data_IF_411399933105
#
_entry.id   IF_411399933105
#
_cell.length_a   1.000
_cell.length_b   1.000
_cell.length_c   1.000
_cell.angle_alpha   90.00
_cell.angle_beta   90.00
_cell.angle_gamma   90.00
#
_symmetry.space_group_name_H-M   'P 1'
#
loop_
_entity.id
_entity.type
_entity.pdbx_description
1 polymer ?
#
# COMPACT_ATOMS: atom_id res chain seq x y z
N UNK A 1 5.19 5.27 -17.37
CA UNK A 1 5.06 4.49 -16.41
C UNK A 1 5.92 3.42 -17.47
N UNK A 2 6.84 2.39 -16.78
CA UNK A 2 7.11 0.83 -17.01
C UNK A 2 6.86 0.02 -16.61
N UNK A 3 6.53 -0.08 -15.74
CA UNK A 3 6.01 -1.41 -14.94
C UNK A 3 5.11 -1.58 -14.03
N UNK A 4 3.80 -0.59 -13.94
CA UNK A 4 2.83 0.02 -13.42
C UNK A 4 1.80 -0.99 -13.56
N UNK A 5 0.78 -1.32 -12.39
CA UNK A 5 0.18 -2.62 -11.87
C UNK A 5 -0.47 -2.34 -10.79
N UNK A 6 -1.86 -3.40 -10.90
CA UNK A 6 -2.79 -3.58 -9.97
C UNK A 6 -2.20 -4.37 -9.08
N UNK A 7 -2.55 -3.76 -7.81
CA UNK A 7 -2.12 -4.77 -6.50
C UNK A 7 -2.50 -5.94 -6.26
N UNK A 8 -3.02 -6.98 -6.77
CA UNK A 8 -2.85 -8.20 -6.49
C UNK A 8 -1.91 -8.88 -7.74
N UNK A 9 -1.49 -8.55 -9.17
CA UNK A 9 -1.35 -8.81 -10.16
C UNK A 9 0.14 -8.28 -10.33
N UNK A 10 1.08 -7.07 -9.77
CA UNK A 10 2.07 -6.67 -10.18
C UNK A 10 2.76 -6.55 -9.47
N UNK A 11 4.04 -7.23 -8.87
CA UNK A 11 5.09 -6.73 -7.62
C UNK A 11 6.46 -6.73 -7.56
N UNK A 12 7.31 -6.37 -6.96
CA UNK A 12 8.63 -6.48 -7.19
C UNK A 12 9.35 -5.14 -8.12
N UNK A 13 10.59 -5.51 -8.33
CA UNK A 13 10.95 -4.92 -9.63
C UNK A 13 11.49 -5.84 -11.09
N UNK A 14 11.19 -5.14 -12.04
CA UNK A 14 11.49 -5.84 -13.37
C UNK A 14 13.09 -5.99 -13.50
N UNK A 15 13.50 -6.39 -14.64
CA UNK A 15 14.92 -6.54 -15.22
C UNK A 15 15.18 -5.30 -15.42
N UNK A 16 14.84 -4.03 -14.81
CA UNK A 16 15.19 -2.47 -15.81
C UNK A 16 15.02 -1.68 -14.66
N UNK A 17 14.96 -1.60 -13.14
CA UNK A 17 14.98 -1.51 -12.27
C UNK A 17 13.23 -0.45 -11.71
N UNK A 18 12.95 -0.70 -12.72
CA UNK A 18 11.29 -0.41 -11.96
C UNK A 18 10.43 -1.01 -11.55
N UNK A 19 10.70 -0.50 -10.19
CA UNK A 19 9.05 -1.29 -9.04
C UNK A 19 7.71 -1.24 -9.59
N UNK A 20 6.99 -2.90 -9.44
CA UNK A 20 5.87 -2.08 -9.68
C UNK A 20 4.34 -1.43 -9.77
N UNK A 21 4.93 -0.91 -8.51
CA UNK A 21 4.18 0.58 -7.93
C UNK A 21 5.47 1.22 -6.80
N UNK A 22 5.60 2.57 -7.77
CA UNK A 22 6.53 3.23 -7.24
C UNK A 22 5.70 4.47 -6.89
N UNK A 23 5.53 4.95 -5.87
CA UNK A 23 5.32 6.44 -5.10
C UNK A 23 5.85 6.79 -4.59
N UNK A 24 6.50 8.07 -4.81
CA UNK A 24 7.31 9.15 -4.40
C UNK A 24 6.57 10.10 -3.38
N UNK A 25 6.57 9.87 -2.77
CA UNK A 25 5.97 10.90 -1.21
C UNK A 25 7.06 11.82 -0.96
N UNK A 26 7.05 13.19 -1.93
CA UNK A 26 8.12 13.79 -1.59
C UNK A 26 6.76 15.11 -1.66
N UNK A 27 7.35 15.71 -0.24
CA UNK A 27 6.78 16.73 0.47
C UNK A 27 6.96 18.56 -0.12
N UNK A 28 6.53 18.70 -1.40
CA UNK A 28 7.30 19.22 -2.21
C UNK A 28 6.70 20.64 -2.79
N UNK A 29 6.97 22.28 -2.76
CA UNK A 29 6.38 23.13 -3.06
C UNK A 29 7.23 23.52 -4.29
N UNK A 30 6.05 23.45 -5.67
CA UNK A 30 7.15 22.86 -6.50
C UNK A 30 6.56 23.51 -7.98
N UNK A 31 7.06 23.44 -9.69
CA UNK A 31 6.37 23.89 -10.83
C UNK A 31 7.50 23.59 -11.71
N UNK A 32 7.15 22.09 -12.62
CA UNK A 32 7.35 21.77 -13.77
C UNK A 32 8.56 20.66 -14.24
N UNK A 33 8.58 19.76 -13.84
CA UNK A 33 9.08 18.28 -14.53
C UNK A 33 11.12 17.59 -14.43
N UNK A 34 11.39 16.56 -14.10
CA UNK A 34 10.60 15.06 -15.45
C UNK A 34 11.46 14.07 -14.73
N UNK A 35 11.79 13.22 -15.76
CA UNK A 35 12.30 11.70 -15.51
C UNK A 35 12.43 10.93 -16.76
N UNK A 36 13.54 9.38 -17.21
CA UNK A 36 13.52 8.02 -16.82
C UNK A 36 14.23 7.27 -17.38
N UNK A 37 15.36 6.59 -16.98
CA UNK A 37 15.37 4.72 -17.41
C UNK A 37 16.96 3.99 -16.82
N UNK A 38 17.15 3.05 -17.13
CA UNK A 38 16.56 1.44 -17.96
C UNK A 38 17.79 0.13 -17.90
N UNK A 39 17.20 -1.04 -17.27
CA UNK A 39 18.25 -2.25 -18.01
C UNK A 39 18.98 -2.85 -16.24
N UNK A 40 18.79 -4.35 -16.42
CA UNK A 40 19.36 -5.36 -15.46
C UNK A 40 19.58 -6.75 -15.35
N UNK A 41 20.16 -7.63 -14.52
CA UNK A 41 19.66 -8.35 -14.09
C UNK A 41 20.32 -7.92 -12.64
N UNK A 42 21.15 -6.72 -12.47
CA UNK A 42 21.41 -5.65 -11.76
C UNK A 42 20.50 -5.14 -10.86
N UNK A 43 19.52 -6.47 -10.25
CA UNK A 43 17.86 -5.32 -9.91
C UNK A 43 17.45 -4.78 -8.62
N UNK A 44 18.21 -5.29 -7.89
CA UNK A 44 17.93 -4.16 -6.75
C UNK A 44 19.41 -3.16 -6.57
N UNK A 45 20.37 -3.42 -6.85
CA UNK A 45 21.76 -2.93 -7.33
C UNK A 45 21.30 -1.54 -8.00
N UNK A 46 20.87 -1.79 -9.04
CA UNK A 46 20.89 -0.39 -10.36
C UNK A 46 19.40 0.05 -9.67
N UNK A 47 18.67 -0.53 -9.32
CA UNK A 47 17.35 0.34 -8.51
C UNK A 47 17.77 1.04 -7.60
N UNK A 48 18.61 0.77 -6.67
CA UNK A 48 19.79 1.80 -5.57
C UNK A 48 20.75 2.72 -6.45
N UNK A 49 21.64 2.03 -7.57
CA UNK A 49 22.36 3.04 -8.35
C UNK A 49 21.74 4.18 -8.47
N UNK A 50 20.55 3.70 -9.22
CA UNK A 50 19.66 4.65 -10.08
C UNK A 50 18.82 5.62 -9.06
N UNK A 51 19.11 4.99 -7.74
CA UNK A 51 18.13 6.20 -6.91
C UNK A 51 19.28 7.27 -6.50
N UNK A 52 20.48 6.33 -6.06
CA UNK A 52 21.90 7.14 -5.43
C UNK A 52 22.45 8.06 -6.37
N UNK A 53 22.22 7.91 -7.79
CA UNK A 53 22.83 8.78 -8.77
C UNK A 53 21.33 9.84 -9.09
N UNK A 54 20.29 10.54 -8.28
CA UNK A 54 19.20 10.97 -8.46
C UNK A 54 19.11 12.00 -7.37
N UNK A 55 18.81 11.29 -6.28
CA UNK A 55 18.92 11.98 -4.84
C UNK A 55 20.14 11.72 -3.87
N UNK A 56 21.30 11.14 -3.83
CA UNK A 56 22.12 10.94 -2.93
C UNK A 56 22.48 9.45 -2.16
N UNK A 57 22.81 10.22 -0.66
CA UNK A 57 22.70 9.12 0.19
C UNK A 57 21.15 8.23 0.13
N UNK A 58 20.53 6.73 0.34
CA UNK A 58 19.72 6.32 0.40
C UNK A 58 19.44 5.48 1.78
N UNK A 59 18.23 5.86 2.79
CA UNK A 59 18.05 5.45 3.66
C UNK A 59 16.89 4.24 3.23
N UNK A 60 17.12 2.82 3.19
CA UNK A 60 16.08 2.24 3.44
C UNK A 60 15.24 1.21 4.24
N UNK A 61 14.50 2.09 4.79
CA UNK A 61 13.70 1.34 5.54
C UNK A 61 12.84 0.32 5.15
N UNK A 62 12.77 -0.96 5.74
CA UNK A 62 11.93 -1.95 5.61
C UNK A 62 10.94 -1.80 6.83
N UNK A 63 9.52 -2.10 6.41
CA UNK A 63 8.26 -2.19 7.32
C UNK A 63 7.34 -3.24 7.27
N UNK A 64 7.96 -4.43 6.27
CA UNK A 64 7.53 -5.63 6.10
C UNK A 64 7.63 -6.74 7.90
N UNK A 65 6.57 -7.22 7.73
CA UNK A 65 6.47 -8.11 9.45
C UNK A 65 7.32 -8.79 9.14
N UNK A 66 8.45 -9.47 9.90
CA UNK A 66 9.43 -10.27 9.83
C UNK A 66 8.92 -11.51 10.76
N UNK A 67 7.57 -11.93 11.00
CA UNK A 67 7.03 -13.20 11.11
C UNK A 67 5.99 -13.69 10.17
N UNK A 68 5.52 -14.80 10.44
CA UNK A 68 4.62 -15.22 9.25
C UNK A 68 4.64 -15.34 8.06
N UNK A 69 3.53 -15.25 6.83
CA UNK A 69 3.86 -15.02 5.97
C UNK A 69 4.75 -14.03 4.67
N UNK A 70 4.92 -12.89 5.66
CA UNK A 70 5.61 -11.62 4.72
C UNK A 70 7.30 -11.81 5.51
N UNK A 71 7.38 -12.59 6.19
CA UNK A 71 8.95 -13.21 6.55
C UNK A 71 9.88 -13.59 5.41
N UNK A 72 9.56 -14.58 4.51
CA UNK A 72 10.26 -15.00 3.62
C UNK A 72 10.76 -13.78 2.77
N UNK A 73 9.96 -12.83 2.18
CA UNK A 73 10.13 -11.11 1.65
C UNK A 73 10.85 -10.13 2.14
N UNK A 74 10.91 -9.97 3.63
CA UNK A 74 12.16 -9.26 4.51
C UNK A 74 13.20 -9.82 4.34
N UNK A 75 13.44 -11.36 4.47
CA UNK A 75 14.79 -12.44 4.80
C UNK A 75 15.55 -12.04 3.27
N UNK A 76 14.21 -12.16 1.84
CA UNK A 76 15.05 -11.87 0.52
C UNK A 76 15.26 -10.55 0.46
N UNK A 77 14.83 -9.59 0.68
CA UNK A 77 15.43 -8.13 0.56
C UNK A 77 16.25 -8.07 1.40
N UNK A 78 16.58 -8.26 2.09
CA UNK A 78 17.33 -8.24 3.39
C UNK A 78 18.85 -8.70 2.73
N UNK A 79 18.81 -9.82 2.37
CA UNK A 79 20.03 -10.70 1.96
C UNK A 79 20.44 -9.95 0.62
N UNK A 80 19.45 -9.41 -0.42
CA UNK A 80 19.29 -8.78 -1.76
C UNK A 80 20.68 -7.08 -1.04
N UNK A 81 20.04 -6.63 0.45
CA UNK A 81 20.31 -5.02 0.50
C UNK A 81 21.95 -5.39 0.92
N UNK A 82 22.09 -6.40 2.00
CA UNK A 82 23.15 -6.94 2.37
C UNK A 82 24.30 -6.99 1.86
N UNK A 83 24.26 -7.47 -0.05
CA UNK A 83 25.05 -7.55 -0.97
C UNK A 83 25.33 -6.20 -1.81
N UNK A 84 24.65 -5.02 -1.11
CA UNK A 84 24.67 -3.89 -1.82
C UNK A 84 26.09 -3.25 -0.89
N UNK A 85 27.35 -3.42 -1.32
CA UNK A 85 28.30 -2.93 -1.13
C UNK A 85 28.64 -1.44 -1.71
N UNK A 86 27.71 -0.61 -0.81
CA UNK A 86 27.92 0.82 -1.03
C UNK A 86 27.28 1.89 0.43
N UNK A 87 28.49 2.29 0.80
CA UNK A 87 28.16 3.03 1.85
C UNK A 87 27.75 4.24 2.10
N UNK A 88 26.95 4.52 0.88
CA UNK A 88 25.92 5.44 0.68
C UNK A 88 24.49 5.02 0.67
N UNK A 89 24.25 3.75 1.31
CA UNK A 89 23.08 2.85 1.01
C UNK A 89 22.87 2.20 2.32
N UNK A 90 22.37 3.22 3.81
CA UNK A 90 21.85 2.40 4.52
C UNK A 90 20.50 1.61 4.42
N UNK A 91 20.37 -0.02 4.62
CA UNK A 91 19.22 -1.12 5.12
C UNK A 91 19.10 -0.63 6.46
N UNK A 92 17.57 -0.69 6.67
CA UNK A 92 17.25 -0.64 8.25
C UNK A 92 15.76 -1.78 7.99
N UNK A 93 15.88 -2.83 8.82
CA UNK A 93 14.78 -3.62 8.93
C UNK A 93 13.80 -3.05 10.23
N UNK A 94 12.82 -2.62 10.01
CA UNK A 94 12.16 -2.04 11.16
C UNK A 94 10.76 -2.97 11.40
N UNK A 95 10.23 -3.62 12.73
CA UNK A 95 8.83 -4.62 12.24
C UNK A 95 7.91 -3.86 12.98
N UNK A 96 7.49 -2.65 11.80
CA UNK A 96 6.31 -1.98 11.93
C UNK A 96 5.07 -2.73 13.17
N UNK A 97 4.79 -3.83 12.98
CA UNK A 97 3.62 -4.99 13.58
C UNK A 97 4.27 -4.97 15.32
N UNK A 98 5.41 -5.54 15.23
CA UNK A 98 5.76 -5.60 16.26
C UNK A 98 6.36 -4.47 17.23
N UNK A 99 7.06 -3.39 16.63
CA UNK A 99 6.53 -2.43 17.43
C UNK A 99 5.19 -1.77 17.99
N UNK A 100 5.18 -1.15 16.66
CA UNK A 100 3.54 -0.32 17.11
C UNK A 100 2.58 -0.99 17.37
N UNK A 101 2.27 -2.51 16.69
CA UNK A 101 1.38 -3.46 17.26
C UNK A 101 -0.21 -2.73 16.39
N UNK A 102 -1.13 -2.54 16.62
CA UNK A 102 -2.16 -1.73 16.10
C UNK A 102 -2.53 -0.43 16.44
N UNK A 103 -2.21 -0.05 17.52
CA UNK A 103 -2.44 1.32 18.09
C UNK A 103 -1.34 1.95 18.67
N UNK A 104 -0.25 1.53 18.69
CA UNK A 104 0.68 1.83 19.60
C UNK A 104 1.69 2.84 18.92
N UNK A 105 1.34 3.35 17.33
CA UNK A 105 2.16 4.25 16.56
C UNK A 105 3.14 5.16 17.18
N UNK A 106 2.93 6.01 18.88
CA UNK A 106 3.88 6.70 18.95
C UNK A 106 5.38 6.33 19.06
N UNK A 107 5.46 4.64 19.24
CA UNK A 107 6.87 4.08 18.84
C UNK A 107 7.83 4.10 17.62
N UNK A 108 6.93 4.95 16.42
CA UNK A 108 7.68 5.39 15.46
C UNK A 108 9.07 6.76 15.93
N UNK A 109 8.63 7.09 17.27
CA UNK A 109 9.44 7.90 17.66
C UNK A 109 11.12 7.08 17.46
N UNK A 110 10.89 6.32 18.05
CA UNK A 110 12.24 5.42 18.23
C UNK A 110 12.56 5.21 16.59
N UNK A 111 11.84 4.95 15.76
CA UNK A 111 12.62 5.25 14.19
C UNK A 111 13.23 6.24 14.16
N UNK A 112 12.50 7.55 14.46
CA UNK A 112 13.26 8.89 14.54
C UNK A 112 14.63 8.80 14.62
N UNK A 113 14.51 8.76 16.01
CA UNK A 113 15.65 8.37 16.71
C UNK A 113 17.10 7.37 16.56
N UNK A 114 16.12 6.36 16.12
CA UNK A 114 17.76 5.85 14.92
C UNK A 114 18.35 6.42 13.73
N UNK A 115 18.01 7.20 13.31
CA UNK A 115 17.47 8.15 11.69
C UNK A 115 17.98 9.41 11.56
N UNK A 116 17.78 10.12 12.80
CA UNK A 116 17.65 11.90 12.82
C UNK A 116 18.65 12.56 12.32
N UNK A 117 20.15 11.73 12.39
CA UNK A 117 21.39 11.51 12.23
C UNK A 117 21.76 11.98 10.73
N UNK A 118 21.11 10.74 10.16
CA UNK A 118 20.89 10.96 9.24
C UNK A 118 20.08 11.40 8.02
N UNK A 119 19.26 11.64 8.30
CA UNK A 119 17.92 12.85 7.69
C UNK A 119 18.70 14.27 8.27
N UNK A 120 19.54 14.48 9.02
CA UNK A 120 20.38 15.79 9.34
C UNK A 120 21.10 16.14 8.62
N UNK A 121 22.28 14.55 8.02
CA UNK A 121 22.80 14.59 6.80
C UNK A 121 22.52 15.09 5.59
N UNK A 122 21.38 14.40 5.46
CA UNK A 122 20.70 14.32 4.33
C UNK A 122 20.05 16.34 3.62
N UNK A 123 19.94 16.58 4.72
CA UNK A 123 19.05 17.85 4.66
C UNK A 123 17.25 17.79 4.09
N UNK A 124 17.81 19.08 3.66
CA UNK A 124 16.28 19.74 2.68
C UNK A 124 17.21 20.69 1.33
N UNK A 125 16.18 20.77 1.06
CA UNK A 125 16.33 21.79 -0.62
C UNK A 125 15.78 23.01 0.29
N UNK A 126 16.39 24.38 -0.22
CA UNK A 126 16.22 25.47 0.45
C UNK A 126 16.73 26.65 -0.10
N UNK A 127 15.68 27.58 -0.79
CA UNK A 127 16.09 28.52 -1.82
C UNK A 127 15.57 29.84 -0.97
N UNK A 128 16.80 31.31 -1.39
CA UNK A 128 15.70 32.47 -0.95
C UNK A 128 14.79 33.33 -1.59
N UNK A 129 14.38 33.94 -1.46
CA UNK A 129 13.35 34.60 -2.09
C UNK A 129 13.37 35.16 -2.99
N UNK A 130 14.98 35.21 -3.78
CA UNK A 130 15.83 36.26 -4.47
C UNK A 130 16.12 35.08 -5.80
N UNK A 131 15.71 33.59 -5.40
CA UNK A 131 16.02 31.95 -6.26
C UNK A 131 17.28 31.90 -6.18
N UNK A 132 17.92 32.15 -5.00
CA UNK A 132 19.41 31.66 -4.80
C UNK A 132 19.32 30.59 -3.90
N UNK A 133 19.97 29.11 -4.22
CA UNK A 133 19.75 28.14 -3.40
C UNK A 133 20.45 28.40 -2.43
N UNK A 134 20.30 27.89 -0.74
CA UNK A 134 20.51 28.17 0.08
C UNK A 134 20.98 26.75 0.44
N UNK A 135 20.29 25.49 0.56
CA UNK A 135 20.69 24.00 0.96
C UNK A 135 20.01 23.51 -0.67
N UNK A 136 20.85 22.44 -0.47
CA UNK A 136 20.43 20.77 -1.62
C UNK A 136 20.50 19.93 -0.77
N UNK A 137 19.13 19.42 -0.57
CA UNK A 137 19.25 17.89 -0.39
C UNK A 137 20.22 16.65 -0.70
N UNK A 138 20.40 16.05 0.01
CA UNK A 138 21.63 15.34 -0.18
C UNK A 138 21.59 13.83 -0.11
N UNK A 139 20.22 13.18 0.23
CA UNK A 139 19.50 11.96 0.19
C UNK A 139 18.24 11.66 0.57
N UNK A 140 17.62 10.46 0.25
CA UNK A 140 16.46 10.35 0.35
C UNK A 140 15.83 9.43 1.42
N UNK A 141 14.89 9.26 2.07
CA UNK A 141 14.08 8.14 2.72
C UNK A 141 13.33 7.24 1.97
N UNK A 142 13.76 6.05 1.45
CA UNK A 142 12.79 5.13 0.80
C UNK A 142 11.84 4.32 2.04
N UNK A 143 10.58 4.36 2.21
CA UNK A 143 9.90 3.11 2.91
C UNK A 143 9.23 2.41 2.50
N UNK A 144 9.91 1.02 2.39
CA UNK A 144 9.41 0.32 1.38
C UNK A 144 8.44 -0.69 2.69
N UNK A 145 7.45 -1.61 2.31
CA UNK A 145 6.13 -2.47 2.90
C UNK A 145 5.41 -3.57 1.82
N UNK A 146 5.47 -4.37 1.93
CA UNK A 146 4.45 -5.44 1.57
C UNK A 146 3.28 -5.19 1.42
N UNK A 147 2.48 -4.63 0.35
CA UNK A 147 0.71 -4.90 0.60
C UNK A 147 -0.15 -3.18 1.12
N UNK A 148 0.53 -2.97 2.13
CA UNK A 148 0.27 -1.50 3.16
C UNK A 148 0.92 -0.29 2.93
N UNK A 149 0.30 0.28 2.13
CA UNK A 149 0.30 1.83 1.86
C UNK A 149 -0.58 2.70 2.98
N UNK A 150 -1.23 1.73 3.89
CA UNK A 150 -1.69 2.30 5.38
C UNK A 150 0.11 1.89 6.26
N UNK A 151 0.85 1.15 5.69
CA UNK A 151 2.09 1.40 6.90
C UNK A 151 3.21 2.52 6.43
N UNK A 152 3.40 2.42 5.41
CA UNK A 152 4.29 3.67 4.32
C UNK A 152 3.68 5.12 4.60
N UNK A 153 2.27 5.33 4.92
CA UNK A 153 1.65 6.78 4.53
C UNK A 153 2.29 6.96 6.55
N UNK A 154 1.81 6.41 7.13
CA UNK A 154 2.08 7.12 8.49
C UNK A 154 3.34 7.10 8.98
N UNK A 155 4.48 6.72 8.22
CA UNK A 155 5.61 6.37 8.59
C UNK A 155 5.77 7.49 7.54
N UNK A 156 6.15 8.05 6.70
CA UNK A 156 6.54 9.34 5.87
C UNK A 156 5.60 10.64 6.31
N UNK A 157 4.19 9.91 7.04
CA UNK A 157 3.60 11.36 7.84
C UNK A 157 4.05 11.93 9.09
N UNK A 158 5.18 11.24 9.53
CA UNK A 158 6.04 11.71 10.61
C UNK A 158 7.29 12.22 10.20
N UNK A 159 7.74 11.40 9.04
CA UNK A 159 9.27 12.28 8.46
C UNK A 159 9.06 12.94 7.64
N UNK A 160 7.70 13.78 7.28
CA UNK A 160 7.51 14.75 6.80
C UNK A 160 6.99 16.19 7.52
N UNK A 161 6.70 15.35 9.32
CA UNK A 161 6.20 16.40 10.05
C UNK A 161 7.89 16.87 10.66
N UNK A 162 8.70 15.92 10.82
CA UNK A 162 10.04 16.01 11.62
C UNK A 162 10.74 17.12 10.05
N UNK A 163 10.79 17.14 8.99
CA UNK A 163 11.41 17.72 7.85
C UNK A 163 10.88 19.01 7.73
N UNK A 164 9.59 19.70 7.81
CA UNK A 164 8.72 20.18 7.95
C UNK A 164 9.50 21.03 9.42
N UNK A 165 9.25 20.77 10.44
CA UNK A 165 9.92 21.17 11.92
C UNK A 165 10.84 22.30 11.13
N UNK A 166 11.95 21.16 10.56
CA UNK A 166 13.37 21.59 10.15
C UNK A 166 13.62 22.94 9.26
N UNK A 167 12.58 22.88 8.28
CA UNK A 167 12.22 23.44 7.40
C UNK A 167 11.80 24.68 7.99
N UNK A 168 10.78 24.70 8.59
CA UNK A 168 10.49 26.41 9.38
C UNK A 168 11.44 26.64 10.63
N UNK A 169 12.51 26.33 11.29
CA UNK A 169 13.31 26.46 11.76
C UNK A 169 14.54 26.80 11.08
N UNK A 170 14.66 26.65 9.76
CA UNK A 170 15.66 26.84 8.82
C UNK A 170 15.16 28.38 8.46
N UNK A 171 14.12 28.92 8.28
CA UNK A 171 13.30 29.92 7.75
C UNK A 171 13.05 31.19 8.92
N UNK A 172 13.18 30.97 10.56
CA UNK A 172 13.08 31.01 11.66
C UNK A 172 11.89 31.73 11.90
N UNK A 173 10.58 30.97 11.10
CA UNK A 173 9.41 30.54 11.69
C UNK A 173 9.03 30.60 12.47
N UNK A 174 9.01 29.06 13.01
CA UNK A 174 9.59 28.29 14.25
C UNK A 174 10.72 28.42 15.27
N UNK A 175 10.90 28.39 16.25
CA UNK A 175 11.92 28.51 17.29
C UNK A 175 12.68 26.81 17.25
N UNK A 176 14.13 26.88 17.49
CA UNK A 176 14.78 25.11 17.59
C UNK A 176 14.06 24.33 18.54
N UNK A 177 13.32 24.86 19.77
CA UNK A 177 12.80 23.87 20.50
C UNK A 177 11.50 23.81 20.56
N UNK A 178 11.16 23.75 19.71
CA UNK A 178 9.04 24.39 19.25
C UNK A 178 9.20 23.09 18.47
N UNK A 179 7.68 22.67 18.09
CA UNK A 179 7.14 21.80 17.44
C UNK A 179 5.72 22.21 16.88
N UNK A 180 5.46 21.38 15.44
CA UNK A 180 4.30 21.86 14.81
C UNK A 180 3.14 21.72 16.01
N UNK A 181 3.35 20.44 16.39
CA UNK A 181 2.11 20.18 17.62
C UNK A 181 1.77 21.30 18.60
N UNK A 182 2.82 22.52 18.98
CA UNK A 182 2.60 23.35 20.02
C UNK A 182 1.25 24.01 18.88
N UNK A 183 1.11 23.72 17.85
CA UNK A 183 0.49 25.09 17.11
C UNK A 183 -0.38 24.20 16.61
N UNK A 184 -2.07 23.85 17.15
CA UNK A 184 -3.08 23.08 16.74
C UNK A 184 -3.50 23.36 15.42
N UNK A 185 -3.80 24.76 14.94
CA UNK A 185 -4.01 24.63 13.09
C UNK A 185 -3.57 24.57 12.60
N UNK A 186 -1.99 24.54 12.38
CA UNK A 186 -0.98 23.98 11.97
C UNK A 186 -0.76 22.20 11.74
N UNK A 187 -0.74 21.35 12.66
CA UNK A 187 -1.16 20.26 13.28
C UNK A 187 -2.19 19.60 12.97
N UNK A 188 -3.35 19.92 12.87
CA UNK A 188 -4.79 19.91 12.06
C UNK A 188 -4.75 20.00 10.53
N UNK A 189 -3.79 21.09 9.99
CA UNK A 189 -4.22 21.00 8.38
C UNK A 189 -2.72 19.85 7.99
N UNK A 190 -1.74 19.47 8.39
CA UNK A 190 -0.45 18.65 8.71
C UNK A 190 -1.36 17.17 8.51
N UNK A 191 -2.23 16.71 9.14
CA UNK A 191 -2.91 15.92 9.46
C UNK A 191 -4.28 15.10 8.62
N UNK A 192 -4.79 16.17 7.98
CA UNK A 192 -5.58 16.57 7.21
C UNK A 192 -5.06 15.87 6.04
N UNK A 193 -4.11 16.71 5.37
CA UNK A 193 -3.20 16.62 4.09
C UNK A 193 -2.61 14.81 4.21
N UNK A 194 -2.09 14.80 5.18
CA UNK A 194 -1.36 13.31 4.69
C UNK A 194 -2.18 12.20 5.04
N UNK A 195 -3.49 12.31 5.37
CA UNK A 195 -4.86 11.87 5.61
C UNK A 195 -5.99 11.67 3.79
N UNK A 196 -6.04 12.76 3.46
CA UNK A 196 -6.70 12.93 2.48
C UNK A 196 -5.34 12.17 1.30
N UNK A 197 -3.65 12.81 0.97
CA UNK A 197 -2.68 11.93 0.76
C UNK A 197 -3.18 10.49 0.42
N UNK A 198 -2.80 9.99 1.77
CA UNK A 198 -2.83 8.35 1.70
C UNK A 198 -4.24 7.49 1.31
N UNK A 199 -5.52 8.26 1.87
CA UNK A 199 -6.72 8.41 0.79
C UNK A 199 -6.07 7.94 -0.57
N UNK A 200 -6.10 8.70 -1.32
CA UNK A 200 -6.22 9.51 -2.76
C UNK A 200 -5.04 8.60 -3.51
N UNK A 201 -3.67 8.22 -2.71
CA UNK A 201 -2.77 6.86 -2.80
C UNK A 201 -3.53 5.71 -2.85
N UNK A 202 -4.28 5.44 -1.52
CA UNK A 202 -5.11 4.23 -2.09
C UNK A 202 -6.04 3.93 -2.94
N UNK A 203 -6.98 5.06 -2.89
CA UNK A 203 -7.81 5.00 -4.29
C UNK A 203 -7.23 4.92 -5.35
N UNK A 204 -6.17 4.91 -5.75
CA UNK A 204 -5.48 4.67 -7.45
C UNK A 204 -4.92 3.05 -6.53
N UNK A 205 -4.26 2.54 -5.55
CA UNK A 205 -3.79 1.32 -5.85
C UNK A 205 -4.21 0.25 -5.59
N UNK A 206 -5.50 0.85 -4.79
CA UNK A 206 -6.89 -0.46 -4.20
C UNK A 206 -7.98 -0.48 -4.33
N UNK A 207 -8.38 1.13 -5.18
CA UNK A 207 -10.01 1.20 -5.36
C UNK A 207 -10.53 2.25 -4.14
N UNK A 208 -10.00 2.36 -2.64
CA UNK A 208 -10.94 2.72 -1.75
C UNK A 208 -9.68 3.39 -1.27
N UNK A 209 -10.60 4.52 -0.41
CA UNK A 209 -9.82 5.13 0.93
C UNK A 209 -9.16 4.42 1.60
N UNK A 210 -7.50 4.56 2.47
CA UNK A 210 -6.74 3.76 3.09
C UNK A 210 -7.66 3.46 3.93
N UNK A 211 -6.95 2.53 5.01
CA UNK A 211 -7.10 1.64 6.39
C UNK A 211 -6.66 2.85 7.44
N UNK A 212 -7.07 2.71 8.48
CA UNK A 212 -6.81 3.66 9.45
C UNK A 212 -6.18 5.01 9.00
N UNK A 213 -7.57 6.05 8.04
CA UNK A 213 -6.74 7.10 7.90
C UNK A 213 -7.57 7.75 8.99
N UNK A 214 -8.38 7.10 9.83
CA UNK A 214 -8.78 7.76 11.25
C UNK A 214 -7.33 8.33 12.37
N UNK A 215 -6.50 7.31 12.04
CA UNK A 215 -5.08 7.28 12.75
C UNK A 215 -4.72 9.08 12.57
N UNK A 216 -4.18 8.78 11.11
CA UNK A 216 -3.66 9.78 10.42
C UNK A 216 -4.31 11.13 10.93
N UNK A 217 -5.86 11.09 11.02
CA UNK A 217 -6.64 12.38 11.00
C UNK A 217 -6.53 12.81 12.44
N UNK A 218 -6.78 11.75 13.37
CA UNK A 218 -7.18 12.40 14.92
C UNK A 218 -5.70 11.59 15.81
N UNK A 219 -4.77 10.97 15.10
CA UNK A 219 -3.56 10.43 16.30
C UNK A 219 -4.14 9.66 17.01
N UNK A 220 -5.51 8.76 16.76
CA UNK A 220 -5.78 7.72 17.28
C UNK A 220 -6.94 6.86 16.68
N UNK A 221 -7.51 5.63 16.84
CA UNK A 221 -8.50 4.63 16.36
C UNK A 221 -9.87 5.06 16.84
N UNK A 222 -10.46 5.03 16.37
CA UNK A 222 -12.11 5.96 16.24
C UNK A 222 -13.52 4.32 15.68
N UNK A 223 -14.31 4.38 16.37
CA UNK A 223 -15.63 3.39 15.99
C UNK A 223 -15.78 3.92 15.15
N UNK A 224 -16.19 4.97 14.45
CA UNK A 224 -16.44 4.90 12.78
C UNK A 224 -15.19 4.47 11.93
N UNK A 225 -14.31 4.56 12.06
CA UNK A 225 -12.97 4.62 11.60
C UNK A 225 -12.52 3.09 11.43
N UNK A 226 -13.17 2.59 12.57
CA UNK A 226 -12.93 0.26 12.14
C UNK A 226 -14.39 0.33 11.74
N UNK A 227 -15.65 0.90 11.54
CA UNK A 227 -16.77 0.27 10.87
C UNK A 227 -16.31 0.52 9.25
N UNK A 228 -15.65 1.89 8.66
CA UNK A 228 -15.26 2.43 7.39
C UNK A 228 -14.22 1.28 6.79
N UNK A 229 -13.23 1.13 7.80
CA UNK A 229 -11.92 0.11 7.54
C UNK A 229 -12.06 -1.35 6.71
N UNK A 230 -13.45 -1.57 7.59
CA UNK A 230 -14.32 -3.00 7.33
C UNK A 230 -14.95 -2.54 6.46
N UNK A 231 -15.78 -2.14 5.65
CA UNK A 231 -16.25 -1.51 4.67
C UNK A 231 -15.01 -1.39 3.16
N UNK A 232 -13.73 -0.82 3.12
CA UNK A 232 -12.82 -0.63 2.53
C UNK A 232 -12.62 -1.52 2.28
N UNK A 233 -12.02 -2.51 3.54
CA UNK A 233 -11.44 -4.23 3.48
C UNK A 233 -12.71 -5.12 2.50
N UNK A 234 -13.90 -4.83 2.80
CA UNK A 234 -14.69 -5.93 2.13
C UNK A 234 -14.64 -5.24 0.27
N UNK A 235 -14.39 -4.01 0.67
CA UNK A 235 -14.51 -3.76 -1.04
C UNK A 235 -13.29 -3.94 -1.74
N UNK A 236 -12.43 -3.41 -1.11
CA UNK A 236 -10.66 -4.41 -1.71
C UNK A 236 -10.58 -5.40 -2.10
N UNK A 237 -11.30 -6.41 -1.41
CA UNK A 237 -11.29 -7.64 -1.59
C UNK A 237 -12.31 -8.11 -3.16
N UNK A 238 -13.04 -7.42 -3.18
CA UNK A 238 -14.00 -7.67 -4.50
C UNK A 238 -13.18 -6.70 -5.43
N UNK A 239 -12.68 -5.68 -5.27
CA UNK A 239 -11.79 -5.20 -6.46
C UNK A 239 -11.07 -5.77 -6.66
N UNK A 240 -9.91 -6.37 -5.74
CA UNK A 240 -8.78 -6.89 -6.25
C UNK A 240 -8.91 -8.24 -6.77
N UNK A 241 -10.22 -9.32 -6.43
CA UNK A 241 -10.33 -10.48 -7.28
C UNK A 241 -11.16 -9.92 -8.56
N UNK A 242 -12.29 -9.58 -8.55
CA UNK A 242 -13.00 -9.34 -9.89
C UNK A 242 -12.91 -7.80 -10.76
N UNK A 243 -12.49 -6.99 -10.45
CA UNK A 243 -12.49 -6.09 -10.99
C UNK A 243 -10.88 -5.50 -11.56
N UNK A 244 -9.63 -5.85 -10.83
CA UNK A 244 -8.29 -5.44 -10.79
C UNK A 244 -7.58 -6.29 -11.94
N UNK A 245 -7.85 -7.73 -12.46
CA UNK A 245 -8.28 -8.19 -13.55
C UNK A 245 -8.06 -7.25 -14.83
N UNK A 246 -9.21 -6.49 -15.46
CA UNK A 246 -9.96 -5.87 -15.90
C UNK A 246 -9.26 -4.41 -15.96
N UNK A 247 -8.70 -3.62 -14.77
CA UNK A 247 -8.06 -2.26 -14.92
C UNK A 247 -6.41 -2.85 -14.91
N UNK A 248 -6.03 -3.91 -14.88
CA UNK A 248 -4.84 -4.47 -15.30
C UNK A 248 -4.63 -4.21 -16.67
N UNK A 249 -5.30 -5.22 -17.59
CA UNK A 249 -5.69 -5.21 -19.02
C UNK A 249 -5.60 -3.79 -19.58
N UNK A 250 -6.64 -2.78 -19.01
CA UNK A 250 -6.54 -1.31 -19.30
C UNK A 250 -5.08 -0.62 -19.19
N UNK A 251 -4.69 -0.74 -18.31
CA UNK A 251 -3.11 -0.35 -18.01
C UNK A 251 -2.17 -0.59 -19.00
N UNK A 252 -2.22 -2.15 -19.08
CA UNK A 252 -1.73 -2.61 -20.22
C UNK A 252 -1.77 -2.35 -21.72
N UNK A 253 -3.14 -1.93 -21.71
CA UNK A 253 -3.31 -1.36 -23.30
C UNK A 253 -2.92 0.06 -23.15
N UNK A 254 -3.21 0.83 -22.55
CA UNK A 254 -3.23 2.78 -22.53
C UNK A 254 -1.37 2.84 -22.21
N UNK A 255 -0.91 1.84 -21.56
CA UNK A 255 1.13 2.20 -21.76
C UNK A 255 1.53 1.39 -22.78
N UNK A 256 1.13 0.91 -23.55
CA UNK A 256 1.22 0.34 -24.75
C UNK A 256 2.06 -1.17 -24.88
N UNK A 257 1.91 -1.63 -23.61
CA UNK A 257 2.43 -3.02 -23.32
C UNK A 257 2.12 -3.77 -24.13
N UNK A 258 0.49 -3.93 -24.70
CA UNK A 258 -0.34 -4.45 -25.49
C UNK A 258 -1.05 -3.87 -26.87
N UNK A 259 -0.09 -4.25 -28.24
CA UNK A 259 -0.41 -3.55 -29.26
C UNK A 259 -1.91 -4.73 -29.97
N UNK A 260 -2.68 -3.63 -29.97
CA UNK A 260 -4.31 -4.48 -30.70
C UNK A 260 -3.86 -5.18 -32.25
N UNK A 261 -3.88 -6.20 -32.62
CA UNK A 261 -3.33 -7.03 -34.23
C UNK A 261 -5.00 -6.37 -34.93
N UNK A 262 -5.16 -5.55 -35.91
CA UNK A 262 -6.08 -5.91 -37.01
C UNK A 262 -6.86 -7.29 -36.74
N UNK A 263 -8.27 -7.64 -36.71
CA UNK A 263 -8.53 -8.86 -37.81
C UNK A 263 -8.99 -9.84 -36.66
N UNK A 264 -8.33 -9.92 -35.18
CA UNK A 264 -8.08 -10.79 -34.22
C UNK A 264 -9.44 -10.27 -33.09
N UNK A 265 -10.13 -11.20 -32.55
CA UNK A 265 -10.91 -11.26 -31.93
C UNK A 265 -10.84 -10.18 -30.86
N UNK A 266 -11.50 -9.95 -30.02
CA UNK A 266 -11.48 -8.84 -28.90
C UNK A 266 -11.30 -9.97 -27.37
N UNK A 267 -9.80 -9.95 -27.05
CA UNK A 267 -9.99 -10.59 -26.22
C UNK A 267 -10.84 -10.59 -24.60
N UNK A 268 -10.85 -9.41 -24.75
CA UNK A 268 -11.69 -8.77 -23.77
C UNK A 268 -13.27 -8.99 -23.39
N UNK A 269 -13.99 -10.21 -23.75
CA UNK A 269 -14.76 -10.55 -23.70
C UNK A 269 -15.23 -10.90 -22.08
N UNK A 270 -16.60 -9.93 -21.31
CA UNK A 270 -17.26 -10.06 -20.23
C UNK A 270 -17.14 -11.79 -19.81
N UNK A 271 -16.35 -12.34 -19.10
CA UNK A 271 -16.89 -13.49 -18.38
C UNK A 271 -17.85 -13.43 -17.38
N UNK A 272 -18.74 -14.44 -17.42
CA UNK A 272 -19.71 -14.79 -16.30
C UNK A 272 -19.45 -14.57 -15.19
N UNK A 273 -18.20 -15.04 -14.68
CA UNK A 273 -17.33 -14.76 -13.52
C UNK A 273 -17.18 -13.20 -13.07
N UNK A 274 -16.88 -12.34 -14.00
CA UNK A 274 -16.83 -10.87 -13.30
C UNK A 274 -18.24 -10.25 -13.15
N UNK A 275 -18.95 -10.76 -13.57
CA UNK A 275 -20.82 -10.07 -13.08
C UNK A 275 -21.44 -10.77 -12.13
N UNK A 276 -21.20 -12.26 -11.90
CA UNK A 276 -22.41 -13.34 -10.95
C UNK A 276 -21.75 -14.00 -10.02
N UNK A 277 -20.09 -14.28 -9.92
CA UNK A 277 -19.32 -15.29 -9.45
C UNK A 277 -19.72 -14.55 -7.84
N UNK A 278 -18.94 -13.56 -7.40
CA UNK A 278 -19.57 -13.15 -6.08
C UNK A 278 -20.76 -12.47 -5.74
N UNK A 279 -21.81 -12.24 -6.08
CA UNK A 279 -22.69 -11.61 -6.30
C UNK A 279 -23.72 -13.21 -6.16
N UNK A 280 -23.65 -14.25 -6.50
CA UNK A 280 -24.08 -15.30 -6.37
C UNK A 280 -23.48 -15.78 -5.08
N UNK A 281 -22.14 -16.07 -4.86
CA UNK A 281 -21.85 -17.03 -3.70
C UNK A 281 -21.84 -16.12 -2.44
N UNK A 282 -22.29 -14.88 -2.25
CA UNK A 282 -22.59 -13.90 -1.34
C UNK A 282 -24.29 -14.20 -1.43
N UNK A 283 -24.72 -14.28 -2.35
CA UNK A 283 -26.54 -14.62 -2.13
C UNK A 283 -27.19 -15.86 -1.52
N UNK A 284 -26.10 -16.88 -2.23
CA UNK A 284 -25.73 -18.55 -1.60
C UNK A 284 -25.74 -18.11 -0.12
N UNK A 285 -24.59 -18.00 0.21
CA UNK A 285 -24.00 -17.73 2.20
C UNK A 285 -25.30 -16.87 2.46
N UNK A 286 -25.30 -15.77 2.40
CA UNK A 286 -26.52 -14.85 2.76
C UNK A 286 -27.78 -16.03 3.01
N UNK A 287 -28.61 -16.43 2.32
CA UNK A 287 -29.35 -17.55 2.33
C UNK A 287 -29.08 -18.45 3.24
N UNK A 288 -28.45 -19.46 3.12
CA UNK A 288 -27.79 -20.08 4.10
C UNK A 288 -27.59 -19.99 5.13
N UNK A 289 -26.94 -19.01 5.46
CA UNK A 289 -26.84 -18.46 7.20
C UNK A 289 -28.28 -17.44 7.68
N UNK A 290 -29.24 -17.09 6.80
CA UNK A 290 -30.92 -16.71 7.34
C UNK A 290 -31.89 -17.92 7.76
N UNK A 291 -31.93 -18.91 6.17
CA UNK A 291 -32.14 -19.65 6.48
C UNK A 291 -31.83 -20.73 7.76
N UNK A 292 -30.44 -21.45 8.09
CA UNK A 292 -29.96 -22.09 9.05
C UNK A 292 -30.13 -20.57 10.70
N UNK A 293 -30.65 -19.80 10.65
CA UNK A 293 -30.69 -18.97 11.80
C UNK A 293 -32.23 -18.68 12.37
N UNK A 294 -32.89 -18.66 11.07
CA UNK A 294 -34.25 -19.21 11.39
C UNK A 294 -34.90 -20.83 11.82
N UNK A 295 -34.36 -21.41 10.92
CA UNK A 295 -34.31 -23.20 11.80
C UNK A 295 -33.95 -23.06 13.28
N UNK A 296 -32.97 -22.45 13.55
CA UNK A 296 -32.24 -22.38 15.28
C UNK A 296 -33.22 -21.88 15.53
N UNK A 297 -33.79 -20.56 15.12
CA UNK A 297 -34.54 -20.16 16.08
C UNK A 297 -36.35 -20.91 16.84
N UNK A 298 -36.60 -21.54 15.25
CA UNK A 298 -37.65 -22.94 15.72
C UNK A 298 -37.25 -24.17 16.02
N UNK A 299 -36.13 -24.33 16.36
CA UNK A 299 -36.02 -25.26 17.23
C UNK A 299 -36.98 -26.09 18.48
N UNK A 300 -37.87 -26.56 18.00
CA UNK A 300 -39.00 -26.58 18.81
C UNK A 300 -39.18 -28.60 18.97
N UNK A 301 -38.57 -29.10 19.23
CA UNK A 301 -38.36 -30.92 19.78
C UNK A 301 -38.36 -31.40 18.35
N UNK A 302 -38.66 -30.95 17.12
CA UNK A 302 -39.10 -31.64 16.24
C UNK A 302 -37.62 -32.44 15.22
N UNK A 303 -37.33 -33.33 15.04
CA UNK A 303 -36.57 -34.18 14.42
C UNK A 303 -36.05 -33.87 12.72
N UNK A 304 -37.14 -33.62 12.25
CA UNK A 304 -37.17 -32.88 10.91
C UNK A 304 -36.47 -31.74 11.14
N UNK A 305 -36.62 -31.07 11.98
CA UNK A 305 -36.08 -29.54 12.46
C UNK A 305 -34.65 -29.54 11.87
N UNK A 306 -33.99 -30.79 13.17
CA UNK A 306 -32.60 -30.55 13.30
C UNK A 306 -31.90 -30.98 12.30
N UNK A 307 -32.87 -32.36 11.11
CA UNK A 307 -32.15 -32.90 9.72
C UNK A 307 -32.10 -31.64 9.00
N UNK A 308 -33.39 -30.73 8.69
CA UNK A 308 -33.38 -29.30 7.81
C UNK A 308 -32.05 -28.37 8.34
N UNK A 309 -31.69 -28.14 9.50
CA UNK A 309 -30.58 -27.15 9.92
C UNK A 309 -29.36 -27.64 9.74
N UNK A 310 -29.36 -28.72 9.71
CA UNK A 310 -27.90 -30.10 9.37
C UNK A 310 -27.86 -29.88 8.10
N UNK A 311 -28.72 -30.59 6.94
CA UNK A 311 -28.79 -29.76 5.80
C UNK A 311 -28.43 -28.39 5.33
N UNK A 312 -28.96 -27.54 6.06
CA UNK A 312 -28.69 -26.25 5.14
C UNK A 312 -27.34 -25.64 5.59
N UNK A 313 -26.53 -26.48 7.32
CA UNK A 313 -25.59 -26.02 7.56
C UNK A 313 -24.43 -26.89 6.63
N UNK A 314 -24.51 -28.10 6.36
CA UNK A 314 -23.61 -28.57 4.79
C UNK A 314 -23.61 -28.25 3.73
N UNK A 315 -25.15 -27.70 3.04
CA UNK A 315 -24.36 -27.37 1.57
C UNK A 315 -24.23 -25.62 2.20
N UNK A 316 -23.93 -24.70 3.23
CA UNK A 316 -23.68 -23.45 3.48
C UNK A 316 -21.83 -24.03 3.30
N UNK A 317 -21.63 -25.31 4.37
CA UNK A 317 -20.44 -25.70 4.34
C UNK A 317 -19.83 -25.98 3.21
N UNK A 318 -20.43 -26.95 2.44
CA UNK A 318 -19.78 -27.05 1.04
C UNK A 318 -20.00 -26.32 0.33
N UNK A 319 -20.43 -25.04 0.15
CA UNK A 319 -20.26 -24.18 -0.59
C UNK A 319 -18.78 -22.97 -0.03
N UNK A 320 -18.59 -23.02 1.13
CA UNK A 320 -17.56 -22.18 1.56
C UNK A 320 -16.55 -23.07 1.34
N UNK A 321 -16.46 -24.50 1.41
CA UNK A 321 -15.29 -25.36 0.83
C UNK A 321 -14.89 -25.54 -0.68
N UNK A 322 -16.11 -25.30 -1.51
CA UNK A 322 -15.51 -25.48 -2.77
C UNK A 322 -15.48 -23.83 -3.31
N UNK A 323 -15.81 -22.73 -2.71
CA UNK A 323 -15.01 -21.37 -2.98
C UNK A 323 -13.29 -21.20 -2.14
N UNK A 324 -13.38 -21.92 -1.48
CA UNK A 324 -11.81 -22.24 -0.79
C UNK A 324 -10.98 -22.79 -1.66
N UNK A 325 -11.64 -23.72 -2.19
CA UNK A 325 -10.54 -24.61 -3.11
C UNK A 325 -10.95 -23.93 -4.29
N UNK A 326 -11.92 -23.98 -4.82
CA UNK A 326 -11.73 -23.18 -6.38
C UNK A 326 -11.30 -21.90 -6.51
N UNK A 327 -11.40 -20.78 -5.38
CA UNK A 327 -11.07 -19.49 -5.03
C UNK A 327 -9.83 -19.18 -6.16
N UNK A 328 -9.06 -19.21 -6.45
CA UNK A 328 -8.01 -19.22 -7.72
C UNK A 328 -8.70 -18.94 -8.99
N UNK A 329 -9.52 -19.93 -9.43
CA UNK A 329 -10.14 -20.12 -10.12
C UNK A 329 -11.49 -19.02 -10.46
N UNK A 330 -12.45 -18.70 -9.75
CA UNK A 330 -13.22 -18.06 -9.52
C UNK A 330 -12.64 -15.80 -9.90
N UNK A 331 -11.46 -16.28 -9.76
CA UNK A 331 -10.87 -14.93 -9.07
C UNK A 331 -10.73 -14.12 -11.09
N UNK A 332 -10.96 -13.18 -11.35
CA UNK A 332 -10.78 -12.43 -12.69
C UNK A 332 -9.47 -11.85 -12.73
N UNK A 333 -8.72 -12.96 -14.01
CA UNK A 333 -7.08 -11.95 -14.26
C UNK A 333 -6.84 -11.74 -15.68
N UNK A 334 -6.00 -10.81 -15.56
CA UNK A 334 -5.61 -9.99 -17.07
C UNK A 334 -6.21 -11.11 -18.08
N UNK A 335 -5.78 -10.55 -19.60
CA UNK A 335 -6.00 -11.19 -20.17
C UNK A 335 -5.03 -11.09 -21.28
N UNK A 336 -4.53 -9.62 -21.68
CA UNK A 336 -3.68 -9.02 -22.59
C UNK A 336 -1.95 -9.56 -22.41
N UNK A 337 -1.69 -9.60 -21.39
CA UNK A 337 -0.31 -9.40 -20.89
C UNK A 337 -0.18 -10.63 -20.54
N UNK A 338 0.62 -11.91 -20.59
CA UNK A 338 1.23 -12.22 -19.75
C UNK A 338 2.00 -12.28 -18.13
N UNK A 339 1.57 -12.51 -17.02
CA UNK A 339 2.62 -11.60 -15.73
C UNK A 339 4.04 -13.30 -15.97
N UNK A 340 5.21 -12.39 -15.74
CA UNK A 340 6.50 -12.84 -15.24
C UNK A 340 6.12 -12.81 -13.49
#
# INVERSE_FOLDING_TARGET
>A
MKRAGTRMWRRGADLDGNVANFVESEQILESQGFFASYTQPIAVERHFRDLRKRYGDILAIDLINQQGGESVLSVAYREAMEKLSDEHIRYLPFDFHKICGHIHFERLSALYDDIKEELSRQGCYLRDPMGKVLEVQKGQVRTNCIDCLDRTNVTQSLLGRKALEVQLQRIGILEPNNTIQQFESLEEKFKLLWADHGDHISIQYSGTGALKGDFVRFGKRTIRGILQDGLNSATRYYLNNFRDGIKQDSIDLVAGHYQVKRGTPASLQISWKETFALPGALATFMAGAYFTSVSVRQLGTDMYQYLYTLMLAGVTGGVVALVRQQGRNLTVRPRLCKMD
#
